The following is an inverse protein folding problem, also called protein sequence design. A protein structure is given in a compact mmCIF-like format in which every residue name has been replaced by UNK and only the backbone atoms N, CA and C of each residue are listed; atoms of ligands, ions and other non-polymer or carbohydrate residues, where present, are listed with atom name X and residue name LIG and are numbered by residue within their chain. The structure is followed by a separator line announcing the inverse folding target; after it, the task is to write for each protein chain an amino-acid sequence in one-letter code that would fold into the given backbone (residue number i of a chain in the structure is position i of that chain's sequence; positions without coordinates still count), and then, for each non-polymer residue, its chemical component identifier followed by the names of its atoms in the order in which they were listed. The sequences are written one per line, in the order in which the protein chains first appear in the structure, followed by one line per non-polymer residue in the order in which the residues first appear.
data_IF_643925329521
#
_entry.id   IF_643925329521
#
_cell.length_a   1.000
_cell.length_b   1.000
_cell.length_c   1.000
_cell.angle_alpha   90.00
_cell.angle_beta   90.00
_cell.angle_gamma   90.00
#
_symmetry.space_group_name_H-M   'P 1'
#
loop_
_entity.id
_entity.type
_entity.pdbx_description
1 polymer ?
#
# COMPACT_ATOMS: atom_id res chain seq x y z
N UNK A 1 10.48 -4.45 -11.31
CA UNK A 1 9.95 -3.32 -10.08
C UNK A 1 8.39 -2.99 -10.65
N UNK A 2 7.47 -3.54 -9.52
CA UNK A 2 6.04 -3.29 -9.53
C UNK A 2 5.40 -2.32 -9.72
N UNK A 3 4.30 -2.26 -10.30
CA UNK A 3 3.57 -0.85 -10.14
C UNK A 3 2.00 -1.59 -10.26
N UNK A 4 0.83 -0.83 -9.77
CA UNK A 4 -0.57 -0.76 -9.54
C UNK A 4 -1.37 -0.15 -9.28
N UNK A 5 -2.80 -0.09 -9.24
CA UNK A 5 -3.23 0.68 -8.58
C UNK A 5 -4.29 0.27 -7.61
N UNK A 6 -4.62 0.99 -6.34
CA UNK A 6 -5.21 0.50 -5.10
C UNK A 6 -7.09 1.87 -5.61
N UNK A 7 -7.86 1.29 -5.53
CA UNK A 7 -9.59 2.06 -5.80
C UNK A 7 -10.38 1.81 -5.31
N UNK A 8 -10.15 3.14 -3.85
CA UNK A 8 -10.78 3.35 -2.16
C UNK A 8 -11.59 4.43 -2.29
N UNK A 9 -12.90 4.22 -2.07
CA UNK A 9 -13.70 5.19 -1.61
C UNK A 9 -14.10 6.52 -2.58
N UNK A 10 -13.75 6.66 -3.81
CA UNK A 10 -14.01 7.16 -4.95
C UNK A 10 -12.28 7.20 -5.22
N UNK A 11 -11.12 7.16 -4.60
CA UNK A 11 -10.17 7.50 -4.62
C UNK A 11 -9.31 6.27 -5.86
N UNK A 12 -7.90 6.71 -6.49
CA UNK A 12 -7.48 5.84 -7.38
C UNK A 12 -5.97 6.03 -6.31
N UNK A 13 -4.72 5.39 -5.95
CA UNK A 13 -4.07 5.31 -5.34
C UNK A 13 -2.99 4.73 -6.30
N UNK A 14 -1.42 5.22 -7.01
CA UNK A 14 -0.62 4.66 -7.69
C UNK A 14 0.47 4.26 -7.02
N UNK A 15 0.19 3.02 -6.93
CA UNK A 15 1.33 2.18 -6.00
C UNK A 15 2.99 1.75 -7.32
N UNK A 16 4.17 2.42 -6.73
CA UNK A 16 5.09 2.06 -7.28
C UNK A 16 5.85 1.03 -5.80
N UNK A 17 6.70 -0.19 -6.63
CA UNK A 17 7.44 -0.34 -5.48
C UNK A 17 8.94 0.06 -5.52
N UNK A 18 9.52 1.05 -5.18
CA UNK A 18 10.57 1.62 -4.75
C UNK A 18 11.67 0.68 -4.93
N UNK A 19 11.98 -0.83 -4.63
CA UNK A 19 13.30 -1.15 -4.28
C UNK A 19 13.13 -3.13 -4.43
N UNK A 20 13.58 -3.38 -5.68
CA UNK A 20 12.87 -4.82 -5.70
C UNK A 20 13.90 -6.04 -4.36
N UNK A 21 12.52 -6.55 -3.81
CA UNK A 21 13.16 -7.24 -2.82
C UNK A 21 12.83 -6.72 -1.47
N UNK A 22 12.31 -5.59 -0.99
CA UNK A 22 12.10 -5.34 -0.21
C UNK A 22 10.53 -4.51 -0.17
N UNK A 23 9.73 -4.64 0.37
CA UNK A 23 8.65 -3.96 0.48
C UNK A 23 8.52 -2.75 1.16
N UNK A 24 8.89 -2.03 0.16
CA UNK A 24 9.10 -0.71 -0.04
C UNK A 24 8.10 -0.05 -0.80
N UNK A 25 6.98 0.85 -0.83
CA UNK A 25 6.27 1.56 -1.77
C UNK A 25 5.88 3.12 -1.72
N UNK A 26 5.86 3.67 -2.84
CA UNK A 26 5.26 5.05 -2.68
C UNK A 26 4.39 4.92 -3.35
N UNK A 27 3.37 5.80 -3.16
CA UNK A 27 2.29 5.53 -2.65
C UNK A 27 1.59 6.97 -3.57
N UNK A 28 1.01 7.33 -4.52
CA UNK A 28 0.40 8.79 -5.21
C UNK A 28 -0.84 8.73 -5.56
N UNK A 29 -1.68 9.71 -4.58
CA UNK A 29 -3.11 10.16 -4.88
C UNK A 29 -3.20 11.61 -4.89
N UNK A 30 -3.56 12.08 -6.55
CA UNK A 30 -3.57 13.23 -6.68
C UNK A 30 -2.16 14.02 -6.53
N UNK A 31 -2.41 15.10 -5.81
CA UNK A 31 -0.50 15.72 -5.38
C UNK A 31 -0.06 15.35 -4.44
N UNK A 32 -0.64 14.24 -3.88
CA UNK A 32 0.04 13.77 -2.53
C UNK A 32 0.45 12.52 -2.74
N UNK A 33 1.72 12.56 -2.25
CA UNK A 33 3.00 11.47 -2.10
C UNK A 33 3.43 11.00 -0.90
N UNK A 34 3.52 9.46 -0.69
CA UNK A 34 3.79 8.76 0.62
C UNK A 34 4.87 7.44 0.22
N UNK A 35 5.68 7.10 0.94
CA UNK A 35 6.02 6.35 0.81
C UNK A 35 5.44 5.17 2.23
N UNK A 36 5.63 3.79 2.11
CA UNK A 36 5.15 2.78 2.81
C UNK A 36 6.30 2.28 3.27
N UNK A 37 6.44 1.24 4.20
CA UNK A 37 7.29 -0.08 4.36
C UNK A 37 6.16 -1.03 4.86
N UNK A 38 6.96 -2.18 5.06
CA UNK A 38 6.63 -2.98 5.81
C UNK A 38 7.59 -3.16 6.87
N UNK A 39 7.37 -3.48 8.21
CA UNK A 39 8.22 -3.61 9.36
C UNK A 39 8.54 -5.66 9.56
N UNK A 40 9.46 -5.43 10.17
CA UNK A 40 9.86 -6.94 10.76
C UNK A 40 8.55 -7.20 10.98
N UNK A 41 7.89 -6.53 11.55
CA UNK A 41 6.41 -7.66 12.51
C UNK A 41 5.98 -7.90 11.43
N UNK A 42 5.86 -7.51 10.27
CA UNK A 42 4.26 -7.76 9.21
C UNK A 42 3.66 -6.32 9.26
N UNK A 43 3.53 -5.68 9.41
CA UNK A 43 2.86 -4.29 9.61
C UNK A 43 3.18 -3.16 8.79
N UNK A 44 2.31 -2.91 7.88
CA UNK A 44 2.59 -1.56 7.48
C UNK A 44 3.01 -0.40 8.18
N UNK A 45 3.75 0.53 7.76
CA UNK A 45 4.11 2.00 7.86
C UNK A 45 4.41 2.88 7.39
N UNK A 46 4.17 3.69 7.61
CA UNK A 46 3.95 5.68 7.00
C UNK A 46 5.67 5.48 7.63
N UNK A 47 6.25 5.99 5.96
CA UNK A 47 7.75 5.98 6.86
C UNK A 47 8.11 7.86 5.96
N UNK A 48 7.22 8.09 5.09
CA UNK A 48 7.23 9.52 4.61
C UNK A 48 5.76 10.10 3.79
N UNK A 49 5.40 11.29 3.74
CA UNK A 49 5.01 11.80 3.13
C UNK A 49 5.01 13.37 2.79
N UNK A 50 5.31 13.99 1.53
CA UNK A 50 5.06 15.29 0.91
C UNK A 50 4.27 16.22 2.42
N UNK A 51 4.90 17.57 2.96
CA UNK A 51 4.20 18.57 3.28
C UNK A 51 2.90 18.90 2.68
N UNK A 52 1.67 19.09 3.35
CA UNK A 52 0.74 19.25 2.76
C UNK A 52 0.22 18.16 2.54
N UNK A 53 0.50 16.81 2.38
CA UNK A 53 -0.32 15.97 2.21
C UNK A 53 -1.40 15.31 2.80
N UNK A 54 -2.71 15.16 2.31
CA UNK A 54 -3.95 14.53 3.20
C UNK A 54 -3.09 13.14 4.37
N UNK A 55 -3.79 12.88 5.08
CA UNK A 55 -3.72 11.62 5.61
C UNK A 55 -4.19 10.40 4.68
N UNK A 56 -3.04 9.42 4.85
CA UNK A 56 -3.18 8.28 4.17
C UNK A 56 -3.82 7.32 4.99
N UNK A 57 -5.16 6.67 4.49
CA UNK A 57 -5.82 5.72 5.41
C UNK A 57 -4.90 4.39 5.42
N UNK A 58 -4.18 4.44 6.28
CA UNK A 58 -2.57 3.31 5.82
C UNK A 58 -3.21 2.00 6.03
N UNK A 59 -4.22 1.89 7.26
CA UNK A 59 -4.58 0.54 7.96
C UNK A 59 -5.80 -0.04 6.60
N UNK A 60 -6.68 0.72 5.96
CA UNK A 60 -7.21 0.23 4.70
C UNK A 60 -6.20 -0.48 3.33
N UNK A 61 -5.40 0.68 2.86
CA UNK A 61 -4.26 0.63 2.17
C UNK A 61 -3.21 -0.39 2.13
N UNK A 62 -3.32 -1.37 3.21
CA UNK A 62 -2.13 -2.15 3.83
C UNK A 62 -3.08 -3.54 3.34
N UNK A 63 -4.12 -3.80 4.34
CA UNK A 63 -4.91 -5.07 3.70
C UNK A 63 -4.83 -5.02 1.87
N UNK A 64 -5.10 -4.00 1.09
CA UNK A 64 -4.95 -4.04 -0.23
C UNK A 64 -3.30 -4.32 -0.73
N UNK A 65 -2.56 -3.87 -0.26
CA UNK A 65 -1.19 -4.06 -0.82
C UNK A 65 -0.76 -5.57 -0.14
N UNK A 66 -1.13 -5.78 1.28
CA UNK A 66 -1.09 -7.60 1.24
C UNK A 66 -1.69 -8.40 0.17
N UNK A 67 -2.52 -7.84 0.07
CA UNK A 67 -3.92 -8.65 -1.33
C UNK A 67 -3.08 -8.60 -3.03
N UNK A 68 -2.34 -8.13 -3.01
CA UNK A 68 -1.96 -7.64 -4.46
C UNK A 68 -0.68 -8.11 -4.38
N UNK A 69 0.23 -7.93 -3.14
CA UNK A 69 1.61 -8.12 -3.11
C UNK A 69 1.83 -9.80 -2.96
N UNK A 70 0.90 -10.37 -1.86
CA UNK A 70 1.02 -11.86 -1.05
C UNK A 70 0.49 -12.65 -1.81
N UNK A 71 -0.84 -12.29 -2.66
CA UNK A 71 -2.06 -12.76 -2.68
C UNK A 71 -2.45 -13.92 -1.63
N UNK A 72 -3.25 -13.01 -0.37
CA UNK A 72 -4.04 -13.62 0.12
C UNK A 72 -5.85 -14.51 -0.61
N UNK A 73 -4.62 -15.56 -0.80
CA UNK A 73 -6.05 -16.91 -1.08
C UNK A 73 -6.17 -17.24 0.06
N UNK A 74 -8.02 -16.33 0.28
CA UNK A 74 -8.79 -16.68 1.07
C UNK A 74 -9.28 -18.44 0.59
N UNK A 75 -8.89 -19.09 1.56
CA UNK A 75 -8.78 -20.52 1.50
C UNK A 75 -10.46 -20.38 1.85
N UNK A 76 -11.32 -21.13 1.09
CA UNK A 76 -12.54 -21.48 1.26
C UNK A 76 -12.77 -22.11 2.47
N UNK A 77 -13.61 -21.48 3.47
CA UNK A 77 -14.12 -22.35 4.63
C UNK A 77 -15.51 -22.73 3.88
N UNK A 78 -15.53 -23.90 4.01
CA UNK A 78 -16.76 -24.61 3.44
C UNK A 78 -17.22 -25.08 4.43
N UNK A 79 -18.40 -24.26 4.98
CA UNK A 79 -18.85 -25.03 6.32
C UNK A 79 -20.11 -25.43 5.63
#
# INVERSE_FOLDING_TARGET
MKKFYIKENRKVYHVHQLMEGVDLFKIEENDCIYEVFRSRAGDWKLLYHLPGSRELPLASLAQRLDLEIFGFQKSESKN
#
